data_IF_394463959723
#
_entry.id   IF_394463959723
#
_cell.length_a   1.000
_cell.length_b   1.000
_cell.length_c   1.000
_cell.angle_alpha   90.00
_cell.angle_beta   90.00
_cell.angle_gamma   90.00
#
_symmetry.space_group_name_H-M   'P 1'
#
loop_
_entity.id
_entity.type
_entity.pdbx_description
1 polymer ?
#
# COMPACT_ATOMS: atom_id res chain seq x y z
N UNK A 1 21.54 -11.62 16.07
CA UNK A 1 21.31 -12.04 15.04
C UNK A 1 21.99 -11.69 13.91
N UNK A 2 21.56 -12.10 12.21
CA UNK A 2 22.55 -12.07 11.34
C UNK A 2 23.14 -10.45 11.07
N UNK A 3 21.99 -9.66 11.33
CA UNK A 3 22.68 -8.14 11.12
C UNK A 3 22.91 -7.37 11.95
N UNK A 4 23.76 -7.94 13.66
CA UNK A 4 23.67 -7.74 14.69
C UNK A 4 22.62 -6.41 15.32
N UNK A 5 22.08 -6.37 14.83
CA UNK A 5 20.51 -5.60 15.32
C UNK A 5 19.91 -6.29 16.64
N UNK A 6 19.97 -5.68 17.62
CA UNK A 6 19.24 -6.03 18.73
C UNK A 6 17.51 -5.55 19.10
N UNK A 7 17.08 -6.01 19.66
CA UNK A 7 15.72 -5.23 19.44
C UNK A 7 15.25 -6.03 20.96
N UNK A 8 14.83 -4.60 21.37
CA UNK A 8 14.31 -5.80 23.07
C UNK A 8 13.26 -5.84 23.09
N UNK A 9 12.83 -6.85 23.92
CA UNK A 9 11.76 -7.52 23.95
C UNK A 9 10.42 -6.38 24.21
N UNK A 10 10.51 -5.61 24.84
CA UNK A 10 9.50 -4.50 25.46
C UNK A 10 9.42 -3.40 23.79
N UNK A 11 10.23 -3.79 22.65
CA UNK A 11 9.71 -3.20 21.72
C UNK A 11 8.54 -3.14 20.93
N UNK A 12 8.16 -1.58 20.71
CA UNK A 12 6.68 -1.41 19.93
C UNK A 12 7.53 -0.08 19.13
N UNK A 13 7.51 -1.08 17.87
CA UNK A 13 7.42 -0.25 16.32
C UNK A 13 6.75 -0.09 15.28
N UNK A 14 6.61 1.10 14.74
CA UNK A 14 5.93 0.90 13.44
C UNK A 14 6.19 1.24 12.13
N UNK A 15 6.04 0.38 11.23
CA UNK A 15 6.79 0.55 10.24
C UNK A 15 5.62 1.16 9.16
N UNK A 16 6.07 2.56 8.64
CA UNK A 16 5.11 3.52 7.55
C UNK A 16 6.07 3.41 6.64
N UNK A 17 4.97 2.53 5.59
CA UNK A 17 5.53 2.78 3.74
C UNK A 17 4.97 3.37 3.28
N UNK A 18 5.59 4.45 2.45
CA UNK A 18 5.54 5.35 1.21
C UNK A 18 4.78 4.81 0.13
N UNK A 19 3.05 4.50 -0.38
CA UNK A 19 2.88 3.89 -1.28
C UNK A 19 3.77 4.34 -3.04
N UNK A 20 4.40 5.80 -3.08
CA UNK A 20 4.91 5.61 -4.45
C UNK A 20 6.07 5.64 -4.83
N UNK A 21 6.92 5.65 -3.28
CA UNK A 21 7.86 5.24 -3.36
C UNK A 21 8.51 3.68 -2.94
N UNK A 22 7.53 3.26 -2.06
CA UNK A 22 8.23 2.26 -1.33
C UNK A 22 8.67 2.52 0.09
N UNK A 23 9.44 3.93 0.34
CA UNK A 23 10.36 4.10 1.44
C UNK A 23 9.64 3.53 2.78
N UNK A 24 10.42 2.78 3.52
CA UNK A 24 9.69 2.50 4.94
C UNK A 24 10.70 3.33 5.71
N UNK A 25 9.84 3.58 6.28
CA UNK A 25 10.26 4.63 7.99
C UNK A 25 10.01 4.08 9.16
N UNK A 26 10.63 3.98 9.92
CA UNK A 26 10.56 3.09 11.48
C UNK A 26 10.51 4.37 12.89
N UNK A 27 9.53 3.76 13.18
CA UNK A 27 9.52 4.67 14.49
C UNK A 27 8.99 3.99 15.64
N UNK A 28 9.05 4.09 17.10
CA UNK A 28 8.58 3.25 18.38
C UNK A 28 9.40 3.81 19.17
N UNK A 29 9.54 2.57 20.42
CA UNK A 29 10.15 2.72 21.63
C UNK A 29 11.61 2.24 21.47
N UNK A 30 12.52 2.60 20.80
CA UNK A 30 13.82 2.08 20.41
C UNK A 30 14.75 3.47 20.11
N UNK A 31 16.34 3.20 20.07
CA UNK A 31 17.28 4.42 19.94
C UNK A 31 17.53 4.37 18.63
N UNK A 32 17.25 5.86 18.42
CA UNK A 32 17.66 6.56 17.06
C UNK A 32 18.41 5.53 16.32
N UNK A 33 20.03 4.92 16.64
CA UNK A 33 20.27 4.09 15.59
C UNK A 33 20.11 3.07 15.19
N UNK A 34 19.43 2.19 16.47
CA UNK A 34 18.65 1.04 15.82
C UNK A 34 18.11 1.25 15.38
N UNK A 35 16.55 2.09 15.47
CA UNK A 35 15.91 2.44 14.85
C UNK A 35 15.92 2.86 13.23
N UNK A 36 17.09 3.84 12.85
CA UNK A 36 17.86 4.05 10.95
C UNK A 36 18.68 2.55 10.66
N UNK A 37 19.39 1.90 11.76
CA UNK A 37 19.23 0.47 11.10
C UNK A 37 18.71 -0.67 10.36
N UNK A 38 17.03 -0.62 11.37
CA UNK A 38 16.19 -1.24 11.04
C UNK A 38 15.46 -0.76 9.72
N UNK A 39 15.87 0.72 9.57
CA UNK A 39 15.31 1.10 8.37
C UNK A 39 15.78 1.00 7.22
N UNK A 40 17.37 1.05 7.64
CA UNK A 40 18.27 0.61 6.25
C UNK A 40 17.79 -0.74 5.54
N UNK A 41 18.17 -1.68 6.72
CA UNK A 41 17.77 -3.19 6.26
C UNK A 41 16.78 -3.09 5.60
N UNK A 42 15.39 -2.79 5.85
CA UNK A 42 13.80 -2.64 5.44
C UNK A 42 14.06 -1.95 4.57
N UNK A 43 14.71 -1.10 4.14
CA UNK A 43 14.88 -0.39 2.73
C UNK A 43 15.72 -1.51 1.72
N UNK A 44 16.53 -2.07 2.13
CA UNK A 44 17.18 -2.63 1.09
C UNK A 44 16.27 -3.85 0.07
N UNK A 45 17.06 -3.79 -1.04
CA UNK A 45 16.37 -4.61 -2.14
C UNK A 45 14.57 -4.08 -2.21
N UNK A 46 13.84 -4.97 -2.23
CA UNK A 46 12.35 -4.93 -2.45
C UNK A 46 11.32 -5.35 -0.94
N UNK A 47 12.21 -5.17 -0.05
CA UNK A 47 11.67 -5.82 1.29
C UNK A 47 10.50 -4.90 1.59
N UNK A 48 10.39 -3.40 1.39
CA UNK A 48 9.55 -2.36 1.94
C UNK A 48 8.54 -2.89 1.13
N UNK A 49 8.30 -2.24 -0.71
CA UNK A 49 7.68 -2.99 -1.45
C UNK A 49 7.05 -4.18 -0.58
N UNK A 50 7.57 -5.21 -0.87
CA UNK A 50 6.90 -6.61 -0.45
C UNK A 50 6.13 -6.27 1.23
N UNK A 51 6.41 -5.39 1.92
CA UNK A 51 5.30 -5.46 2.96
C UNK A 51 4.22 -4.55 2.39
N UNK A 52 4.71 -3.56 1.69
CA UNK A 52 3.66 -2.70 1.54
C UNK A 52 2.46 -3.04 0.25
N UNK A 53 2.92 -4.02 -0.26
CA UNK A 53 2.44 -5.06 -1.33
C UNK A 53 1.25 -5.80 -0.47
N UNK A 54 1.74 -6.55 1.07
CA UNK A 54 1.17 -7.28 1.65
C UNK A 54 -0.07 -6.68 2.45
N UNK A 55 0.60 -5.75 2.74
CA UNK A 55 -0.50 -4.60 3.34
C UNK A 55 -1.18 -4.52 2.67
N UNK A 56 -1.46 -4.09 1.48
CA UNK A 56 -2.45 -3.53 -0.03
C UNK A 56 -3.68 -4.95 0.04
N UNK A 57 -2.93 -6.03 -0.24
CA UNK A 57 -3.88 -7.38 -0.50
C UNK A 57 -4.32 -7.37 0.52
N UNK A 58 -3.56 -7.66 2.12
CA UNK A 58 -4.72 -7.71 3.19
C UNK A 58 -5.55 -6.80 3.47
N UNK A 59 -5.33 -5.68 3.20
CA UNK A 59 -6.27 -4.67 3.63
C UNK A 59 -8.04 -4.74 2.92
N UNK A 60 -7.88 -5.92 2.02
CA UNK A 60 -9.33 -6.81 1.32
C UNK A 60 -10.03 -7.88 2.39
N UNK A 61 -11.30 -7.94 2.31
CA UNK A 61 -11.78 -9.42 2.76
C UNK A 61 -12.21 -10.15 1.36
N UNK A 62 -12.33 -11.35 1.12
CA UNK A 62 -12.61 -12.20 -0.10
C UNK A 62 -13.48 -11.35 -0.79
N UNK A 63 -14.90 -10.43 -0.50
CA UNK A 63 -15.52 -9.98 -1.27
C UNK A 63 -14.60 -8.22 -2.15
N UNK A 64 -13.48 -8.41 -1.75
CA UNK A 64 -12.70 -7.64 -2.41
C UNK A 64 -13.05 -6.02 -1.34
N UNK A 65 -14.11 -6.41 -0.61
CA UNK A 65 -14.52 -4.52 0.11
C UNK A 65 -12.91 -4.49 1.17
N UNK A 66 -12.53 -3.07 1.47
CA UNK A 66 -11.81 -2.72 2.14
C UNK A 66 -12.07 -2.75 3.79
N UNK A 67 -11.31 -3.47 4.36
CA UNK A 67 -11.87 -3.74 5.99
C UNK A 67 -10.53 -2.94 6.41
N UNK A 68 -9.25 -2.97 6.56
CA UNK A 68 -8.35 -2.39 6.80
C UNK A 68 -8.87 -0.52 7.72
N UNK A 69 -9.05 -0.10 8.02
CA UNK A 69 -9.30 1.51 9.09
C UNK A 69 -8.37 2.20 8.87
N UNK A 70 -7.14 2.06 8.20
CA UNK A 70 -6.02 2.50 7.40
C UNK A 70 -6.22 3.17 5.54
N UNK A 71 -7.27 2.37 5.30
CA UNK A 71 -7.69 2.48 3.69
C UNK A 71 -9.05 2.86 3.87
N UNK A 72 -9.64 3.84 2.56
CA UNK A 72 -11.03 3.94 2.61
C UNK A 72 -10.63 3.78 0.48
N UNK A 73 -11.93 3.88 0.01
CA UNK A 73 -11.89 3.76 -1.58
C UNK A 73 -11.74 4.82 -2.38
N UNK A 74 -11.58 5.92 -1.58
CA UNK A 74 -10.33 7.57 -2.45
C UNK A 74 -9.58 7.26 -1.81
N UNK A 75 -8.35 6.43 -1.09
CA UNK A 75 -7.08 6.53 -0.64
C UNK A 75 -6.65 4.94 -2.17
N UNK A 76 -7.81 4.01 -1.81
CA UNK A 76 -7.20 3.17 -2.72
C UNK A 76 -7.58 3.68 -4.19
N UNK A 77 -8.37 4.38 -4.40
CA UNK A 77 -8.65 5.16 -6.26
C UNK A 77 -7.28 5.51 -6.48
N UNK A 78 -6.89 6.32 -5.38
CA UNK A 78 -5.62 7.46 -5.56
C UNK A 78 -4.51 6.75 -6.08
N UNK A 79 -4.12 5.67 -4.95
CA UNK A 79 -3.10 3.99 -5.66
C UNK A 79 -3.29 3.78 -6.47
N UNK A 80 -4.15 3.43 -7.25
CA UNK A 80 -4.31 2.67 -7.84
C UNK A 80 -4.45 3.57 -9.10
N UNK A 81 -5.15 4.47 -9.45
CA UNK A 81 -4.45 5.31 -10.83
C UNK A 81 -3.11 5.77 -10.94
N UNK A 82 -2.12 6.05 -9.99
CA UNK A 82 -0.81 6.24 -9.55
C UNK A 82 -0.12 4.84 -10.42
N UNK A 83 -0.70 3.83 -9.80
CA UNK A 83 0.06 2.47 -9.65
C UNK A 83 0.06 1.79 -11.12
N UNK A 84 -1.33 2.17 -12.04
CA UNK A 84 -1.27 1.74 -13.27
C UNK A 84 -0.97 2.19 -14.57
N UNK A 85 -1.08 4.08 -14.71
CA UNK A 85 -0.71 4.95 -15.19
C UNK A 85 1.56 4.33 -15.42
N UNK A 86 1.80 4.56 -13.93
CA UNK A 86 3.31 4.33 -13.76
C UNK A 86 3.63 2.96 -14.29
N UNK A 87 3.06 1.85 -14.04
CA UNK A 87 3.50 0.19 -14.74
C UNK A 87 2.89 0.38 -16.19
N UNK A 88 2.04 1.15 -16.54
CA UNK A 88 1.89 0.87 -18.49
C UNK A 88 2.79 2.12 -18.74
N UNK A 89 3.00 3.74 -18.84
CA UNK A 89 3.77 4.34 -19.32
C UNK A 89 5.28 4.83 -18.72
N UNK A 90 5.49 4.33 -17.50
CA UNK A 90 6.69 4.88 -16.32
C UNK A 90 6.76 6.29 -16.03
N UNK A 91 5.66 6.94 -16.26
CA UNK A 91 5.32 8.20 -15.73
C UNK A 91 4.57 8.53 -14.00
N UNK A 92 4.98 8.97 -13.48
CA UNK A 92 3.98 9.61 -12.35
C UNK A 92 2.89 10.57 -12.42
N UNK A 93 1.98 9.94 -12.53
CA UNK A 93 0.81 10.62 -12.78
C UNK A 93 0.45 11.28 -12.11
N UNK A 94 1.16 12.21 -10.79
CA UNK A 94 0.93 13.33 -10.43
C UNK A 94 1.85 14.36 -10.60
N UNK A 95 3.05 14.49 -11.65
CA UNK A 95 3.79 15.33 -12.04
C UNK A 95 2.95 15.92 -13.23
N UNK A 96 1.94 15.29 -14.12
CA UNK A 96 1.19 15.52 -15.03
C UNK A 96 0.53 17.00 -14.94
N UNK A 97 0.51 17.83 -15.72
CA UNK A 97 -0.36 19.09 -15.83
C UNK A 97 -1.39 18.80 -16.94
N UNK A 98 -2.97 19.04 -16.37
CA UNK A 98 -3.63 18.92 -16.94
C UNK A 98 -3.89 20.31 -17.92
N UNK A 99 -3.97 20.03 -19.01
CA UNK A 99 -4.37 21.23 -20.30
C UNK A 99 -4.98 20.72 -21.83
N UNK A 100 -5.52 21.38 -22.10
CA UNK A 100 -6.50 21.15 -23.72
C UNK A 100 -7.21 19.61 -23.49
N UNK A 101 -8.14 19.58 -22.36
CA UNK A 101 -8.64 17.60 -22.12
C UNK A 101 -7.35 16.58 -22.22
N UNK A 102 -6.16 16.86 -22.32
CA UNK A 102 -5.59 15.75 -21.59
C UNK A 102 -4.09 15.83 -20.68
N UNK A 103 -3.39 15.16 -20.22
CA UNK A 103 -2.50 15.15 -18.98
C UNK A 103 -0.83 15.20 -19.74
N UNK A 104 -0.75 16.34 -19.59
CA UNK A 104 1.28 16.56 -20.17
C UNK A 104 2.57 16.03 -18.94
N UNK A 105 3.24 15.48 -19.56
CA UNK A 105 4.00 15.22 -18.56
C UNK A 105 5.28 16.48 -18.54
N UNK A 106 6.15 16.35 -17.82
CA UNK A 106 6.85 17.82 -17.96
C UNK A 106 8.06 17.82 -19.23
N UNK A 107 8.15 16.63 -19.84
CA UNK A 107 8.79 16.47 -21.05
C UNK A 107 7.81 16.76 -21.81
N UNK A 108 6.59 17.00 -22.19
CA UNK A 108 5.99 17.25 -23.31
C UNK A 108 5.07 15.90 -23.73
N UNK A 109 5.32 15.07 -23.09
CA UNK A 109 4.61 13.74 -23.23
C UNK A 109 3.08 13.88 -22.92
N UNK A 110 1.84 13.43 -24.04
CA UNK A 110 1.11 13.00 -23.54
C UNK A 110 0.74 12.09 -23.30
N UNK A 111 0.22 11.98 -21.45
CA UNK A 111 0.29 10.37 -20.89
C UNK A 111 -1.18 10.45 -21.19
N UNK A 112 -2.35 10.52 -21.25
CA UNK A 112 -3.80 9.83 -21.44
C UNK A 112 -3.66 9.14 -23.02
N UNK A 113 -2.68 9.65 -24.32
CA UNK A 113 -2.73 9.41 -25.29
C UNK A 113 -1.43 7.92 -25.25
N UNK A 114 -0.62 8.50 -24.35
CA UNK A 114 0.24 7.07 -24.19
C UNK A 114 -0.15 6.27 -22.88
N UNK A 115 -1.11 6.45 -22.44
CA UNK A 115 -1.79 5.41 -21.36
C UNK A 115 -2.96 4.53 -22.62
N UNK A 116 -3.65 5.22 -23.39
CA UNK A 116 -4.28 4.43 -24.41
C UNK A 116 -3.61 3.77 -24.97
N UNK A 117 -2.78 3.92 -25.57
CA UNK A 117 -1.51 3.29 -26.85
C UNK A 117 -1.07 1.82 -26.28
N UNK A 118 -0.74 1.83 -24.82
CA UNK A 118 0.20 0.97 -24.05
C UNK A 118 -0.74 -0.10 -23.24
N UNK A 119 -2.39 0.37 -23.16
CA UNK A 119 -3.45 -0.21 -22.13
C UNK A 119 -3.52 -1.55 -22.95
N UNK A 120 -3.47 -2.85 -22.11
CA UNK A 120 -3.84 -3.89 -22.25
C UNK A 120 -5.40 -4.31 -22.44
N UNK A 121 -6.48 -3.30 -22.32
CA UNK A 121 -7.99 -3.13 -22.18
C UNK A 121 -8.77 -2.05 -22.52
N UNK A 122 -9.54 -2.10 -22.97
CA UNK A 122 -10.14 -0.72 -23.23
C UNK A 122 -10.82 -0.16 -21.70
N UNK A 123 -11.12 -1.16 -21.30
CA UNK A 123 -12.23 -0.87 -20.04
C UNK A 123 -11.40 -0.34 -18.38
N UNK A 124 -9.73 -0.75 -18.59
CA UNK A 124 -8.99 -0.13 -18.03
C UNK A 124 -8.39 1.32 -18.37
N UNK A 125 -8.39 1.61 -18.96
CA UNK A 125 -7.91 2.77 -19.95
C UNK A 125 -9.27 3.68 -19.70
N UNK A 126 -10.65 3.83 -19.86
CA UNK A 126 -11.73 4.24 -19.75
C UNK A 126 -11.81 4.52 -17.57
N UNK A 127 -11.47 3.63 -17.09
CA UNK A 127 -11.50 3.84 -15.67
C UNK A 127 -10.95 4.33 -14.89
N UNK A 128 -9.51 4.06 -15.69
CA UNK A 128 -8.30 5.30 -14.70
C UNK A 128 -8.46 6.40 -15.59
N UNK A 129 -8.50 6.53 -16.62
CA UNK A 129 -8.76 8.16 -17.65
C UNK A 129 -10.30 8.99 -16.70
N UNK A 130 -11.18 8.36 -16.39
CA UNK A 130 -12.08 8.98 -15.45
C UNK A 130 -11.94 9.61 -14.44
N UNK A 131 -11.10 8.57 -13.44
CA UNK A 131 -10.43 8.80 -12.47
C UNK A 131 -9.31 9.81 -12.35
N UNK A 132 -8.46 9.92 -13.09
CA UNK A 132 -7.70 11.18 -13.38
C UNK A 132 -8.23 12.53 -14.11
N UNK A 133 -8.97 12.28 -14.44
CA UNK A 133 -10.15 14.09 -14.58
C UNK A 133 -10.44 14.12 -13.43
N UNK A 134 -10.72 13.25 -12.11
CA UNK A 134 -11.54 13.14 -11.15
C UNK A 134 -10.21 14.28 -10.12
N UNK A 135 -9.07 13.84 -10.40
CA UNK A 135 -7.52 14.68 -9.62
C UNK A 135 -7.51 16.16 -10.46
N UNK A 136 -7.74 15.63 -11.28
CA UNK A 136 -7.67 17.23 -12.12
C UNK A 136 -8.48 18.11 -11.72
N UNK A 137 -9.69 17.77 -11.50
CA UNK A 137 -11.26 18.87 -10.90
C UNK A 137 -10.98 18.90 -9.62
N UNK A 138 -10.09 18.00 -8.48
CA UNK A 138 -10.33 17.96 -6.99
C UNK A 138 -8.77 18.46 -6.76
N UNK A 139 -7.93 18.34 -7.36
CA UNK A 139 -6.67 17.79 -7.21
C UNK A 139 -5.98 16.55 -6.59
N UNK A 140 -4.54 16.38 -6.46
CA UNK A 140 -3.87 15.07 -6.00
C UNK A 140 -3.99 15.54 -4.54
N UNK A 141 -4.64 14.45 -3.58
CA UNK A 141 -4.76 15.09 -2.13
C UNK A 141 -3.66 14.27 -1.50
N UNK A 142 -2.92 15.11 -0.41
CA UNK A 142 -1.77 14.14 0.38
C UNK A 142 -2.45 13.41 1.34
N UNK A 143 -3.43 13.71 1.96
CA UNK A 143 -4.35 13.46 2.65
C UNK A 143 -4.61 12.14 2.94
N UNK A 144 -4.87 11.65 0.99
CA UNK A 144 -5.58 10.66 0.18
C UNK A 144 -4.31 9.81 0.17
N UNK A 145 -2.94 10.28 0.46
CA UNK A 145 -2.48 9.18 0.04
C UNK A 145 -2.39 7.92 0.89
N UNK A 146 -1.89 6.61 0.31
CA UNK A 146 -1.87 5.10 1.45
C UNK A 146 -0.70 4.64 1.36
N UNK A 147 -0.54 5.57 2.64
CA UNK A 147 0.46 5.25 3.71
C UNK A 147 0.08 3.82 4.25
N UNK A 148 0.57 3.02 4.11
CA UNK A 148 0.18 1.86 5.42
C UNK A 148 1.00 1.17 6.24
N UNK A 149 0.99 1.03 7.87
CA UNK A 149 1.61 0.54 8.34
C UNK A 149 1.34 -0.69 9.17
N UNK A 150 2.50 -1.25 9.41
CA UNK A 150 2.55 -2.56 10.32
C UNK A 150 3.44 -2.11 11.37
N UNK A 151 2.76 -2.67 12.61
CA UNK A 151 3.04 -2.85 13.84
C UNK A 151 4.30 -4.10 14.28
N UNK A 152 4.81 -3.82 15.23
CA UNK A 152 5.95 -4.57 15.99
C UNK A 152 6.25 -4.49 17.20
N UNK A 153 5.57 -5.78 17.87
CA UNK A 153 5.55 -5.89 19.57
C UNK A 153 6.23 -7.10 20.41
N UNK A 154 6.27 -7.15 21.17
CA UNK A 154 6.20 -8.64 21.77
C UNK A 154 5.85 -9.81 21.34
N UNK A 155 4.82 -9.58 20.86
CA UNK A 155 3.94 -10.78 20.06
C UNK A 155 4.26 -11.11 18.20
N UNK A 156 5.36 -10.13 17.92
CA UNK A 156 5.71 -9.85 16.56
C UNK A 156 5.38 -9.25 15.63
N UNK A 157 4.91 -9.35 14.60
CA UNK A 157 4.45 -8.47 13.60
C UNK A 157 3.00 -8.64 13.25
N UNK A 158 2.75 -7.41 13.20
CA UNK A 158 0.81 -7.24 13.09
C UNK A 158 0.67 -6.05 12.22
N UNK A 159 -0.73 -6.75 12.10
CA UNK A 159 -1.45 -5.31 10.64
C UNK A 159 -2.20 -4.34 11.59
N UNK A 160 -1.50 -3.08 10.97
CA UNK A 160 -2.55 -1.90 11.80
C UNK A 160 -3.51 -1.93 11.03
N UNK A 161 -5.20 -1.28 11.89
CA UNK A 161 -6.52 -1.27 11.47
C UNK A 161 -6.93 -2.60 11.08
N UNK A 162 -6.55 -3.93 10.74
CA UNK A 162 -6.88 -5.05 10.87
C UNK A 162 -7.82 -5.30 12.03
N UNK A 163 -9.07 -5.45 11.29
CA UNK A 163 -10.06 -6.84 12.63
C UNK A 163 -9.77 -8.06 12.97
N UNK A 164 -8.93 -8.38 12.00
CA UNK A 164 -8.65 -9.75 12.04
C UNK A 164 -6.82 -9.80 11.68
N UNK A 165 -6.04 -10.23 12.69
CA UNK A 165 -4.36 -10.42 12.36
C UNK A 165 -4.13 -11.62 11.87
N UNK A 166 -2.46 -11.90 11.55
CA UNK A 166 -2.33 -13.23 11.23
C UNK A 166 -1.13 -13.57 12.38
N UNK A 167 -0.55 -12.39 13.40
CA UNK A 167 0.19 -12.86 14.30
C UNK A 167 0.27 -14.00 15.07
N UNK A 168 0.71 -14.49 16.13
CA UNK A 168 0.74 -15.67 16.89
C UNK A 168 -0.24 -15.42 17.93
N UNK A 169 -0.37 -14.37 18.48
CA UNK A 169 -1.65 -14.09 19.06
C UNK A 169 -2.90 -13.89 18.33
N UNK A 170 -3.14 -13.64 17.77
CA UNK A 170 -4.45 -12.87 16.45
C UNK A 170 -5.23 -13.95 15.92
N UNK A 171 -4.33 -15.41 15.68
CA UNK A 171 -4.64 -16.21 14.99
C UNK A 171 -6.25 -17.40 15.36
N UNK A 172 -6.94 -16.67 16.43
CA UNK A 172 -7.74 -17.41 16.78
C UNK A 172 -9.29 -17.41 16.19
N UNK A 173 -9.71 -16.21 15.25
CA UNK A 173 -10.87 -16.52 14.63
C UNK A 173 -10.15 -17.74 13.30
N UNK A 174 -9.73 -17.52 12.92
CA UNK A 174 -9.27 -19.16 12.03
C UNK A 174 -9.43 -20.78 12.66
N UNK A 175 -9.12 -20.79 13.77
CA UNK A 175 -9.48 -22.13 14.72
C UNK A 175 -11.53 -22.25 14.23
N UNK A 176 -11.90 -20.99 14.84
CA UNK A 176 -13.50 -20.61 14.30
C UNK A 176 -13.92 -21.29 13.05
N UNK A 177 -13.30 -20.75 11.96
CA UNK A 177 -13.44 -21.55 10.76
C UNK A 177 -13.09 -22.83 10.26
N UNK A 178 -12.24 -23.51 10.94
CA UNK A 178 -12.28 -25.40 10.83
C UNK A 178 -13.07 -25.53 11.64
N UNK A 179 -13.77 -25.27 12.78
CA UNK A 179 -15.17 -25.98 12.86
C UNK A 179 -16.20 -25.39 12.39
N UNK A 180 -16.02 -24.64 12.02
CA UNK A 180 -17.75 -24.16 11.01
C UNK A 180 -17.61 -25.24 9.67
N UNK A 181 -16.09 -25.46 9.26
CA UNK A 181 -15.97 -25.90 8.07
C UNK A 181 -16.57 -27.56 8.42
N UNK A 182 -16.27 -28.00 8.95
CA UNK A 182 -16.65 -29.72 9.87
C UNK A 182 -18.06 -30.00 10.55
N UNK A 183 -18.82 -28.84 10.59
CA UNK A 183 -19.90 -28.82 11.45
C UNK A 183 -21.28 -28.73 9.96
N UNK A 184 -20.88 -28.08 8.55
CA UNK A 184 -20.84 -28.19 7.66
C UNK A 184 -21.15 -29.55 6.92
N UNK A 185 -21.52 -30.54 7.43
CA UNK A 185 -21.84 -32.02 7.07
C UNK A 185 -23.59 -32.16 6.63
N UNK A 186 -23.45 -31.94 5.16
CA UNK A 186 -25.18 -32.65 4.25
C UNK A 186 -26.30 -31.81 4.73
#
# INVERSE_FOLDING_TARGET
>A
SKNGISISKQADLVFSIDPYTYQLTVSGNADRDILSQIEKLLNEGDNAKNIWTHAWICMHDADNEIVNSQANMTKANQYSLWHEVYETTGYDARNATYKNGTFIAEDGTDLLALFKEKSKNGAGYELYSKRWLQYAKNGWKKENDLVLKIGFDSSGLYDIGQEKGYGAAQNMWMKGVSQSMFEARV
#
